data_IF_955679573754
#
_entry.id   IF_955679573754
#
_cell.length_a   1.000
_cell.length_b   1.000
_cell.length_c   1.000
_cell.angle_alpha   90.00
_cell.angle_beta   90.00
_cell.angle_gamma   90.00
#
_symmetry.space_group_name_H-M   'P 1'
#
loop_
_entity.id
_entity.type
_entity.pdbx_description
1 polymer ?
#
# COMPACT_ATOMS: atom_id res chain seq x y z
N UNK A 1 -38.77 3.30 -24.94
CA UNK A 1 -37.51 4.82 -25.06
C UNK A 1 -36.66 3.33 -24.02
N UNK A 2 -36.38 2.69 -24.86
CA UNK A 2 -35.51 1.66 -24.35
C UNK A 2 -33.97 2.13 -23.64
N UNK A 3 -33.92 2.11 -22.40
CA UNK A 3 -32.93 2.80 -21.68
C UNK A 3 -31.31 2.75 -22.81
N UNK A 4 -30.77 3.58 -23.03
CA UNK A 4 -29.10 3.14 -24.32
C UNK A 4 -28.45 3.20 -22.89
N UNK A 5 -27.62 1.50 -23.38
CA UNK A 5 -26.86 1.08 -22.61
C UNK A 5 -25.58 1.20 -23.85
N UNK A 6 -24.74 1.41 -23.36
CA UNK A 6 -23.37 1.82 -24.34
C UNK A 6 -22.51 0.50 -23.85
N UNK A 7 -22.70 -0.40 -23.45
CA UNK A 7 -22.06 -1.73 -23.52
C UNK A 7 -23.10 -2.81 -23.46
N UNK A 8 -22.82 -3.68 -24.36
CA UNK A 8 -23.74 -4.86 -24.01
C UNK A 8 -23.71 -5.53 -22.87
N UNK A 9 -24.10 -6.31 -22.02
CA UNK A 9 -24.23 -7.02 -20.80
C UNK A 9 -23.47 -7.82 -20.62
N UNK A 10 -23.19 -8.75 -21.93
CA UNK A 10 -22.27 -9.43 -22.31
C UNK A 10 -20.45 -9.04 -21.88
N UNK A 11 -20.07 -7.81 -22.24
CA UNK A 11 -18.92 -7.16 -22.26
C UNK A 11 -18.67 -6.48 -20.64
N UNK A 12 -19.80 -6.53 -19.95
CA UNK A 12 -19.35 -6.24 -18.23
C UNK A 12 -19.26 -7.63 -17.76
N UNK A 13 -19.80 -8.73 -18.13
CA UNK A 13 -19.70 -10.23 -18.24
C UNK A 13 -18.39 -10.90 -18.01
N UNK A 14 -17.29 -10.38 -19.65
CA UNK A 14 -16.42 -10.89 -20.01
C UNK A 14 -15.05 -9.71 -19.41
N UNK A 15 -15.62 -7.96 -18.32
CA UNK A 15 -14.37 -7.94 -17.98
C UNK A 15 -14.57 -8.12 -16.50
N UNK A 16 -15.77 -8.84 -16.11
CA UNK A 16 -15.65 -9.25 -14.43
C UNK A 16 -15.14 -10.66 -14.93
N UNK A 17 -15.12 -11.16 -15.68
CA UNK A 17 -14.17 -12.63 -15.99
C UNK A 17 -12.94 -12.97 -15.93
N UNK A 18 -12.16 -11.71 -16.62
CA UNK A 18 -11.25 -11.05 -17.08
C UNK A 18 -10.23 -10.27 -15.68
N UNK A 19 -10.75 -9.82 -15.61
CA UNK A 19 -10.58 -9.57 -13.67
C UNK A 19 -10.51 -10.03 -12.76
N UNK A 20 -11.21 -11.15 -12.61
CA UNK A 20 -11.24 -12.40 -11.74
C UNK A 20 -10.13 -13.73 -11.64
N UNK A 21 -9.87 -13.89 -13.06
CA UNK A 21 -9.43 -14.55 -13.44
C UNK A 21 -7.50 -13.93 -13.00
N UNK A 22 -7.23 -12.61 -13.41
CA UNK A 22 -6.57 -11.87 -13.38
C UNK A 22 -5.92 -11.90 -12.12
N UNK A 23 -7.03 -11.48 -10.59
CA UNK A 23 -6.79 -11.82 -9.35
C UNK A 23 -6.22 -13.21 -9.50
N UNK A 24 -6.58 -14.17 -9.82
CA UNK A 24 -6.36 -15.86 -9.35
C UNK A 24 -4.72 -15.48 -9.90
N UNK A 25 -4.11 -15.17 -10.59
CA UNK A 25 -2.71 -14.69 -10.66
C UNK A 25 -2.32 -14.09 -10.03
N UNK A 26 -2.15 -13.36 -8.91
CA UNK A 26 -1.44 -12.35 -8.58
C UNK A 26 -0.65 -14.01 -7.24
N UNK A 27 0.83 -13.22 -6.62
CA UNK A 27 1.50 -14.04 -6.27
C UNK A 27 1.62 -13.95 -4.89
N UNK A 28 1.07 -13.04 -4.05
CA UNK A 28 0.78 -13.32 -2.98
C UNK A 28 -1.03 -13.51 -2.65
N UNK A 29 -0.71 -14.72 -1.58
CA UNK A 29 -2.44 -15.42 -1.33
C UNK A 29 -3.60 -14.51 -0.89
N UNK A 30 -3.22 -14.02 -0.26
CA UNK A 30 -4.12 -13.02 0.85
C UNK A 30 -4.17 -11.81 -0.03
N UNK A 31 -3.33 -11.19 -0.81
CA UNK A 31 -3.85 -10.51 -2.03
C UNK A 31 -4.74 -11.15 -3.02
N UNK A 32 -4.72 -12.11 -3.64
CA UNK A 32 -5.46 -13.08 -4.49
C UNK A 32 -7.16 -12.74 -3.93
N UNK A 33 -6.62 -13.41 -2.42
CA UNK A 33 -7.77 -13.53 -1.42
C UNK A 33 -9.03 -12.22 -1.66
N UNK A 34 -8.24 -11.54 -1.03
CA UNK A 34 -8.80 -9.84 -1.12
C UNK A 34 -9.42 -8.92 -2.34
N UNK A 35 -8.29 -9.58 -3.26
CA UNK A 35 -8.63 -8.79 -4.54
C UNK A 35 -9.66 -9.04 -5.52
N UNK A 36 -9.99 -10.47 -5.27
CA UNK A 36 -11.17 -11.29 -5.44
C UNK A 36 -12.51 -10.76 -5.00
N UNK A 37 -12.29 -10.85 -3.82
CA UNK A 37 -13.91 -9.89 -3.02
C UNK A 37 -13.86 -8.59 -3.58
N UNK A 38 -12.98 -7.70 -2.82
CA UNK A 38 -12.88 -6.66 -3.18
C UNK A 38 -13.62 -6.19 -5.09
N UNK A 39 -13.14 -6.70 -6.26
CA UNK A 39 -13.77 -6.73 -7.49
C UNK A 39 -15.66 -7.61 -7.50
N UNK A 40 -15.56 -7.94 -6.80
CA UNK A 40 -16.95 -9.11 -6.26
C UNK A 40 -17.67 -7.74 -5.48
N UNK A 41 -17.67 -6.91 -4.69
CA UNK A 41 -18.05 -6.10 -3.64
C UNK A 41 -18.28 -4.87 -4.55
N UNK A 42 -17.43 -4.60 -5.38
CA UNK A 42 -17.44 -3.44 -6.27
C UNK A 42 -18.54 -3.65 -7.37
N UNK A 43 -18.27 -4.57 -8.57
CA UNK A 43 -19.45 -4.73 -8.70
C UNK A 43 -20.93 -4.76 -8.21
N UNK A 44 -21.01 -5.42 -7.41
CA UNK A 44 -22.33 -5.77 -6.61
C UNK A 44 -22.80 -4.56 -6.16
N UNK A 45 -22.32 -3.21 -5.74
CA UNK A 45 -21.98 -2.19 -5.24
C UNK A 45 -22.72 -1.14 -6.16
N UNK A 46 -21.83 -1.46 -7.36
CA UNK A 46 -22.54 -0.44 -8.63
C UNK A 46 -23.90 -0.94 -9.61
N UNK A 47 -23.83 -2.28 -9.43
CA UNK A 47 -25.38 -2.87 -9.77
C UNK A 47 -26.19 -2.29 -8.60
N UNK A 48 -26.10 -2.41 -7.51
CA UNK A 48 -27.21 -1.81 -6.75
C UNK A 48 -27.63 -0.51 -6.90
N UNK A 49 -26.45 0.50 -7.16
CA UNK A 49 -26.70 1.90 -7.58
C UNK A 49 -27.55 2.32 -8.63
N UNK A 50 -27.96 1.07 -9.53
CA UNK A 50 -28.04 0.94 -10.84
C UNK A 50 -29.56 0.53 -10.88
N UNK A 51 -29.90 -0.52 -9.55
CA UNK A 51 -31.56 -0.69 -9.74
C UNK A 51 -32.33 0.40 -9.94
N UNK A 52 -33.69 0.44 -10.18
CA UNK A 52 -34.22 1.56 -10.07
C UNK A 52 -34.99 1.54 -8.57
N UNK A 53 -35.03 2.53 -7.82
CA UNK A 53 -35.96 2.51 -6.44
C UNK A 53 -37.44 2.43 -7.14
N UNK A 54 -37.81 1.17 -7.03
CA UNK A 54 -39.29 0.66 -7.36
C UNK A 54 -40.52 1.70 -6.64
N UNK A 55 -40.16 2.60 -5.55
CA UNK A 55 -40.63 2.79 -4.75
C UNK A 55 -41.07 4.70 -4.86
N UNK A 56 -39.96 5.00 -5.57
CA UNK A 56 -39.74 6.68 -5.78
C UNK A 56 -40.79 6.70 -7.02
N UNK A 57 -41.09 5.83 -7.86
CA UNK A 57 -41.70 6.11 -9.35
C UNK A 57 -43.24 6.59 -9.33
N UNK A 58 -43.54 6.13 -8.09
CA UNK A 58 -45.15 6.42 -7.91
C UNK A 58 -45.72 7.81 -8.19
N UNK A 59 -45.07 8.78 -8.50
CA UNK A 59 -45.38 10.18 -8.63
C UNK A 59 -44.85 10.86 -9.31
N UNK A 60 -44.43 10.70 -11.40
CA UNK A 60 -43.52 11.22 -11.77
C UNK A 60 -44.75 11.81 -12.94
N UNK A 61 -44.93 13.34 -13.19
CA UNK A 61 -45.20 14.20 -14.22
C UNK A 61 -44.46 13.89 -15.51
N UNK A 62 -45.05 13.56 -16.70
CA UNK A 62 -44.18 12.75 -17.80
C UNK A 62 -42.77 13.92 -17.95
N UNK A 63 -41.45 13.45 -18.00
CA UNK A 63 -40.69 14.38 -18.07
C UNK A 63 -40.87 14.59 -19.71
N UNK A 64 -40.52 16.10 -20.19
CA UNK A 64 -39.88 16.36 -20.76
C UNK A 64 -38.95 16.00 -22.19
N UNK A 65 -39.63 15.89 -23.40
CA UNK A 65 -38.15 15.61 -23.97
C UNK A 65 -36.68 15.76 -23.99
N UNK A 66 -36.23 16.98 -24.04
CA UNK A 66 -35.16 17.75 -23.27
C UNK A 66 -34.79 17.20 -22.09
N UNK A 67 -35.63 17.34 -21.45
CA UNK A 67 -34.91 16.37 -19.68
C UNK A 67 -34.92 14.91 -20.03
N UNK A 68 -35.65 14.04 -21.05
CA UNK A 68 -35.50 12.47 -21.24
C UNK A 68 -34.25 12.16 -21.75
N UNK A 69 -33.62 12.92 -22.67
CA UNK A 69 -32.17 13.39 -23.46
C UNK A 69 -31.35 13.72 -22.65
N UNK A 70 -31.47 14.60 -21.84
CA UNK A 70 -30.30 14.80 -20.51
C UNK A 70 -30.01 13.81 -19.56
N UNK A 71 -30.97 13.42 -18.63
CA UNK A 71 -30.95 12.27 -17.97
C UNK A 71 -30.21 10.92 -19.02
N UNK A 72 -30.68 10.87 -20.61
CA UNK A 72 -30.16 9.83 -20.69
C UNK A 72 -28.52 10.12 -20.97
N UNK A 73 -27.79 11.51 -21.28
CA UNK A 73 -26.46 11.41 -21.83
C UNK A 73 -25.78 11.05 -20.18
N UNK A 74 -26.41 12.30 -19.17
CA UNK A 74 -25.86 11.96 -17.51
C UNK A 74 -25.75 10.29 -17.69
N UNK A 75 -26.73 9.14 -17.93
CA UNK A 75 -26.55 7.53 -18.07
C UNK A 75 -25.34 7.41 -18.42
N UNK A 76 -25.37 7.95 -19.81
CA UNK A 76 -24.65 7.17 -20.63
C UNK A 76 -23.15 7.48 -20.40
N UNK A 77 -22.97 8.68 -19.41
CA UNK A 77 -21.65 9.23 -18.61
C UNK A 77 -21.12 8.69 -17.92
N UNK A 78 -22.21 7.79 -16.81
CA UNK A 78 -21.89 7.68 -15.95
C UNK A 78 -21.07 5.99 -16.10
N UNK A 79 -22.15 5.55 -17.28
CA UNK A 79 -21.79 3.72 -17.73
C UNK A 79 -20.03 4.07 -18.47
N UNK A 80 -19.90 5.03 -19.01
CA UNK A 80 -18.17 5.38 -19.51
C UNK A 80 -17.04 5.65 -18.44
N UNK A 81 -17.93 6.31 -17.28
CA UNK A 81 -16.91 6.39 -15.91
C UNK A 81 -16.50 5.23 -15.28
N UNK A 82 -18.16 4.43 -15.06
CA UNK A 82 -17.73 3.06 -14.58
C UNK A 82 -16.59 1.89 -15.47
N UNK A 83 -16.94 1.79 -16.47
CA UNK A 83 -16.40 1.67 -17.72
C UNK A 83 -14.51 1.38 -17.67
N UNK A 84 -14.38 2.86 -17.84
CA UNK A 84 -13.30 3.18 -17.38
C UNK A 84 -12.40 2.84 -16.40
N UNK A 85 -13.15 3.02 -15.11
CA UNK A 85 -12.85 2.61 -13.64
C UNK A 85 -12.74 0.92 -13.39
N UNK A 86 -13.54 -0.18 -14.65
CA UNK A 86 -13.19 -1.22 -14.13
C UNK A 86 -11.63 -1.79 -15.16
N UNK A 87 -11.71 -0.76 -16.30
CA UNK A 87 -10.25 -1.22 -16.74
C UNK A 87 -9.13 -1.07 -16.39
N UNK A 88 -9.09 0.69 -15.60
CA UNK A 88 -8.56 0.64 -14.63
C UNK A 88 -7.71 0.06 -13.55
N UNK A 89 -9.14 -0.92 -13.03
CA UNK A 89 -8.39 -2.00 -12.15
C UNK A 89 -7.58 -3.37 -12.89
N UNK A 90 -8.72 -4.00 -14.21
CA UNK A 90 -8.09 -4.26 -15.04
C UNK A 90 -6.34 -4.66 -15.16
N UNK A 91 -6.16 -3.17 -15.86
CA UNK A 91 -4.35 -2.70 -16.01
C UNK A 91 -3.54 -2.50 -14.71
N UNK A 92 -4.34 -2.27 -13.55
CA UNK A 92 -3.72 -2.16 -12.54
C UNK A 92 -3.21 -3.80 -12.30
N UNK A 93 -3.90 -4.79 -12.05
CA UNK A 93 -3.43 -6.48 -11.73
C UNK A 93 -3.46 -6.72 -12.50
N UNK A 94 -3.28 -6.88 -13.95
CA UNK A 94 -2.83 -7.06 -15.07
C UNK A 94 -1.19 -6.61 -15.13
N UNK A 95 -0.69 -5.22 -14.70
CA UNK A 95 0.27 -4.82 -14.33
C UNK A 95 1.04 -5.65 -13.32
N UNK A 96 0.61 -5.78 -12.28
CA UNK A 96 0.87 -6.27 -11.05
C UNK A 96 1.27 -7.82 -11.55
N UNK A 97 0.83 -8.55 -11.84
CA UNK A 97 1.45 -9.84 -12.37
C UNK A 97 2.17 -10.12 -13.40
N UNK A 98 2.55 -8.65 -14.13
CA UNK A 98 3.23 -8.72 -15.52
C UNK A 98 4.57 -8.34 -14.59
N UNK A 99 5.06 -7.97 -12.97
CA UNK A 99 5.85 -7.68 -11.99
C UNK A 99 6.09 -6.14 -11.99
N UNK A 100 5.44 -5.11 -12.52
CA UNK A 100 5.61 -3.96 -12.41
C UNK A 100 5.95 -3.65 -10.94
N UNK A 101 6.33 -2.81 -10.60
CA UNK A 101 6.74 -2.88 -8.61
C UNK A 101 5.40 -2.18 -8.34
N UNK A 102 5.24 -1.18 -8.94
CA UNK A 102 4.54 0.16 -8.01
C UNK A 102 2.61 -0.56 -7.61
N UNK A 103 2.52 -0.57 -9.07
CA UNK A 103 0.95 -1.71 -9.18
C UNK A 103 1.02 -2.76 -8.13
N UNK A 104 1.77 -3.98 -8.30
CA UNK A 104 2.30 -4.23 -6.89
C UNK A 104 1.73 -4.11 -5.27
N UNK A 105 2.66 -3.29 -5.49
CA UNK A 105 2.92 -2.64 -3.77
C UNK A 105 1.52 -2.06 -3.39
N UNK A 106 0.72 -1.14 -4.50
CA UNK A 106 -0.17 -0.63 -4.22
C UNK A 106 -1.73 -2.06 -4.19
N UNK A 107 -1.54 -3.12 -4.90
CA UNK A 107 -2.64 -4.06 -4.37
C UNK A 107 -2.30 -4.60 -3.00
N UNK A 108 -0.43 -4.97 -2.52
CA UNK A 108 0.01 -4.91 -1.47
C UNK A 108 -1.05 -4.35 -0.24
N UNK A 109 -0.73 -3.11 -0.53
CA UNK A 109 -1.52 -2.08 0.56
C UNK A 109 -2.62 -2.50 0.86
N UNK A 110 -3.57 -2.25 -0.50
CA UNK A 110 -4.90 -2.49 -0.24
C UNK A 110 -5.38 -3.83 0.52
N UNK A 111 -4.40 -5.01 0.30
CA UNK A 111 -4.88 -6.58 1.06
C UNK A 111 -4.38 -5.95 2.45
N UNK A 112 -3.31 -5.70 2.33
CA UNK A 112 -3.15 -5.64 4.13
C UNK A 112 -3.88 -4.71 4.80
N UNK A 113 -4.52 -3.42 4.83
CA UNK A 113 -5.37 -2.76 4.82
C UNK A 113 -4.60 -1.76 5.03
N UNK A 114 -3.28 -1.01 4.50
CA UNK A 114 -2.45 0.26 4.58
C UNK A 114 -3.31 0.99 3.82
N UNK A 115 -4.19 0.90 2.87
CA UNK A 115 -4.50 2.15 2.24
C UNK A 115 -6.26 0.85 1.86
N UNK A 116 -7.15 2.37 1.60
CA UNK A 116 -8.45 1.91 1.11
C UNK A 116 -9.44 1.27 2.34
N UNK A 117 -10.65 0.53 1.52
CA UNK A 117 -11.48 0.15 2.46
C UNK A 117 -11.20 -0.79 4.46
N UNK A 118 -10.31 -1.78 3.59
CA UNK A 118 -9.80 -2.21 5.08
C UNK A 118 -9.30 -2.20 6.21
N UNK A 119 -8.23 -0.73 5.87
CA UNK A 119 -7.88 0.51 6.79
C UNK A 119 -8.76 0.65 7.19
N UNK A 120 -9.70 1.35 6.74
CA UNK A 120 -10.61 2.42 7.38
C UNK A 120 -11.53 0.97 8.95
N UNK A 121 -11.67 0.12 8.06
CA UNK A 121 -12.05 -1.25 8.95
C UNK A 121 -11.38 -1.03 10.17
N UNK A 122 -10.00 -1.68 10.10
CA UNK A 122 -9.47 -1.66 10.92
C UNK A 122 -8.85 -0.75 12.03
N UNK A 123 -9.08 0.25 11.29
CA UNK A 123 -8.76 1.77 12.44
C UNK A 123 -10.04 1.94 13.15
N UNK A 124 -11.32 1.97 12.54
CA UNK A 124 -12.38 1.58 13.25
C UNK A 124 -12.62 0.82 14.33
N UNK A 125 -12.08 -0.51 14.83
CA UNK A 125 -11.60 -1.13 15.73
C UNK A 125 -10.80 -0.47 16.67
N UNK A 126 -9.49 0.23 16.39
CA UNK A 126 -8.90 0.56 17.55
C UNK A 126 -9.41 2.25 17.60
N UNK A 127 -10.35 3.35 17.23
CA UNK A 127 -10.45 4.53 17.03
C UNK A 127 -12.14 4.16 17.09
N UNK A 128 -13.12 4.25 17.28
CA UNK A 128 -14.22 3.79 17.16
C UNK A 128 -14.72 5.15 16.42
N UNK A 129 -15.53 5.23 15.60
CA UNK A 129 -15.75 6.58 14.51
C UNK A 129 -16.68 7.61 15.78
N UNK A 130 -16.28 8.43 16.19
CA UNK A 130 -17.45 9.26 17.22
C UNK A 130 -18.41 10.11 16.52
N UNK A 131 -18.84 9.91 15.01
CA UNK A 131 -19.52 9.80 14.61
C UNK A 131 -19.68 8.41 13.92
N UNK A 132 -20.76 7.71 14.29
CA UNK A 132 -21.37 6.79 14.18
C UNK A 132 -20.92 5.84 13.35
N UNK A 133 -20.26 4.56 12.97
CA UNK A 133 -20.47 3.88 11.66
C UNK A 133 -21.86 3.74 11.49
N UNK A 134 -21.74 2.63 10.49
CA UNK A 134 -23.13 1.98 10.07
C UNK A 134 -23.58 1.56 11.30
N UNK A 135 -24.48 2.44 12.28
CA UNK A 135 -25.03 2.34 13.53
C UNK A 135 -26.76 2.28 12.78
N UNK A 136 -27.41 0.86 12.72
CA UNK A 136 -28.61 0.93 12.52
C UNK A 136 -28.86 0.95 13.54
N UNK A 137 -29.75 2.19 13.29
CA UNK A 137 -31.06 2.80 14.73
C UNK A 137 -32.16 1.80 14.41
N UNK A 138 -31.78 1.11 15.38
CA UNK A 138 -33.59 -0.03 15.65
C UNK A 138 -34.50 1.01 15.91
N UNK A 139 -34.35 1.55 17.41
CA UNK A 139 -35.20 2.46 18.32
C UNK A 139 -35.08 4.45 18.38
N UNK A 140 -36.13 5.14 18.43
CA UNK A 140 -35.87 6.48 18.90
C UNK A 140 -34.85 6.88 19.79
N UNK A 141 -35.15 6.06 20.66
CA UNK A 141 -34.34 6.04 21.94
C UNK A 141 -32.85 5.72 21.73
N UNK A 142 -32.67 4.95 20.56
CA UNK A 142 -31.40 4.71 20.86
C UNK A 142 -30.39 6.09 19.89
N UNK A 143 -31.33 6.81 18.99
CA UNK A 143 -31.06 7.95 18.26
C UNK A 143 -30.71 8.96 19.31
N UNK A 144 -31.17 9.04 19.82
CA UNK A 144 -31.41 10.19 21.49
C UNK A 144 -30.10 9.90 22.44
N UNK A 145 -29.84 8.76 23.06
CA UNK A 145 -28.77 8.24 23.68
C UNK A 145 -27.58 8.81 22.84
N UNK A 146 -27.66 8.28 21.16
CA UNK A 146 -26.25 8.73 20.38
C UNK A 146 -26.39 10.29 20.30
N UNK A 147 -27.51 11.02 20.45
CA UNK A 147 -27.08 12.60 20.48
C UNK A 147 -26.48 12.92 21.32
N UNK A 148 -26.83 12.19 22.86
CA UNK A 148 -26.17 12.72 24.29
C UNK A 148 -25.09 11.85 24.03
N UNK A 149 -24.47 11.06 24.00
CA UNK A 149 -22.71 10.53 23.87
C UNK A 149 -22.32 11.61 23.32
N UNK A 150 -22.70 12.03 22.08
CA UNK A 150 -22.32 12.95 20.82
C UNK A 150 -22.29 14.63 21.50
N UNK A 151 -23.47 15.17 22.13
CA UNK A 151 -23.32 16.20 23.33
C UNK A 151 -22.18 15.92 24.14
N UNK A 152 -21.47 14.93 24.97
CA UNK A 152 -20.90 14.73 25.45
C UNK A 152 -18.86 14.74 25.22
N UNK A 153 -19.36 14.39 23.69
CA UNK A 153 -17.78 14.82 23.21
C UNK A 153 -16.99 16.20 23.32
N UNK A 154 -15.77 15.93 23.97
CA UNK A 154 -15.30 17.59 24.17
C UNK A 154 -15.08 17.89 23.60
N UNK A 155 -16.20 18.80 22.73
CA UNK A 155 -16.13 19.95 21.82
C UNK A 155 -15.89 21.03 22.05
N UNK A 156 -14.56 21.47 22.67
CA UNK A 156 -14.11 22.53 23.71
C UNK A 156 -12.68 22.36 23.47
N UNK A 157 -12.19 24.00 24.17
CA UNK A 157 -10.56 23.88 23.45
C UNK A 157 -10.01 23.09 24.27
N UNK A 158 -9.97 22.22 24.95
CA UNK A 158 -8.97 21.13 25.52
C UNK A 158 -9.85 19.46 24.55
N UNK A 159 -9.84 19.56 23.51
CA UNK A 159 -10.22 18.49 22.92
C UNK A 159 -8.72 18.18 21.92
N UNK A 160 -8.38 17.24 22.35
CA UNK A 160 -7.31 16.28 21.76
C UNK A 160 -7.69 15.46 21.25
N UNK A 161 -6.60 14.89 20.06
CA UNK A 161 -6.95 13.78 19.34
C UNK A 161 -7.11 12.41 20.72
N UNK A 162 -7.56 11.21 20.15
CA UNK A 162 -7.82 10.15 20.79
C UNK A 162 -6.34 9.59 21.02
N UNK A 163 -6.07 9.77 22.56
CA UNK A 163 -4.78 8.93 22.91
C UNK A 163 -4.40 7.67 22.16
N UNK A 164 -5.15 6.82 21.50
CA UNK A 164 -4.59 5.41 20.99
C UNK A 164 -4.18 6.27 19.74
N UNK A 165 -4.67 7.06 19.13
CA UNK A 165 -4.40 7.88 17.68
C UNK A 165 -2.81 8.35 17.99
N UNK A 166 -3.06 9.17 19.19
CA UNK A 166 -1.94 10.15 19.13
C UNK A 166 -0.71 8.95 19.32
N UNK A 167 -0.17 8.07 19.81
CA UNK A 167 0.60 7.01 20.37
C UNK A 167 0.71 6.18 18.87
N UNK A 168 -0.06 6.06 18.01
CA UNK A 168 0.29 5.47 16.46
C UNK A 168 0.86 6.00 15.76
N UNK A 169 0.90 7.79 15.79
CA UNK A 169 0.93 8.76 14.76
C UNK A 169 2.54 9.07 15.32
N UNK A 170 2.49 9.17 16.78
CA UNK A 170 4.16 9.32 17.56
C UNK A 170 4.61 8.19 17.35
N UNK A 171 4.87 6.71 17.31
CA UNK A 171 5.58 5.84 16.74
C UNK A 171 5.52 5.46 15.25
N UNK A 172 4.60 6.18 14.38
CA UNK A 172 5.10 5.84 12.64
C UNK A 172 6.04 6.99 12.68
N UNK A 173 5.89 7.98 13.44
CA UNK A 173 7.09 9.07 12.96
C UNK A 173 8.38 9.07 13.35
N UNK A 174 8.39 8.33 14.33
CA UNK A 174 9.76 7.45 15.13
C UNK A 174 10.14 6.71 14.40
N UNK A 175 9.17 5.76 13.96
CA UNK A 175 10.11 4.57 12.23
C UNK A 175 10.75 5.37 11.08
N UNK A 176 11.85 5.32 11.09
CA UNK A 176 12.03 6.12 9.85
C UNK A 176 12.08 5.29 8.77
N UNK A 177 11.09 4.45 8.33
CA UNK A 177 10.58 3.82 7.23
C UNK A 177 9.17 4.24 6.77
N UNK A 178 8.41 3.61 7.44
CA UNK A 178 7.15 4.93 7.62
C UNK A 178 7.47 5.78 7.05
N UNK A 179 8.08 6.72 7.86
CA UNK A 179 8.39 8.09 7.32
C UNK A 179 8.59 8.43 5.72
N UNK A 180 9.25 7.85 5.20
CA UNK A 180 10.21 7.63 4.41
C UNK A 180 9.39 7.25 3.27
N UNK A 181 8.86 5.94 3.21
CA UNK A 181 8.04 4.86 2.12
C UNK A 181 7.17 5.34 1.32
N UNK A 182 5.80 6.09 1.71
CA UNK A 182 5.30 6.68 1.18
C UNK A 182 5.00 8.58 0.88
N UNK A 183 6.17 8.83 0.86
CA UNK A 183 5.92 10.87 0.77
C UNK A 183 4.92 11.29 1.80
N UNK A 184 4.14 11.96 1.13
CA UNK A 184 3.52 13.32 2.53
C UNK A 184 1.91 12.30 2.77
N UNK A 185 1.84 11.06 2.13
CA UNK A 185 0.49 10.39 2.41
C UNK A 185 0.06 10.07 4.00
N UNK A 186 1.66 9.67 4.54
CA UNK A 186 1.13 9.15 6.06
C UNK A 186 1.75 9.93 7.20
N UNK A 187 1.95 11.07 6.69
CA UNK A 187 2.50 12.39 7.34
C UNK A 187 1.16 13.03 7.85
N UNK A 188 0.87 13.02 9.46
CA UNK A 188 0.05 13.33 10.69
C UNK A 188 0.98 14.23 11.41
N UNK A 189 0.36 15.19 11.78
CA UNK A 189 0.55 16.12 13.54
C UNK A 189 -0.03 14.47 14.35
N UNK A 190 0.65 14.53 15.54
CA UNK A 190 0.49 14.39 16.59
C UNK A 190 -0.34 15.33 17.66
N UNK A 191 0.40 16.70 17.27
CA UNK A 191 -0.13 18.04 18.39
C UNK A 191 -1.09 18.58 16.93
N UNK A 192 -2.22 18.95 17.33
CA UNK A 192 -2.78 20.71 17.09
C UNK A 192 -2.31 21.56 17.05
N UNK A 193 -1.89 22.37 16.06
CA UNK A 193 -1.17 23.65 16.04
C UNK A 193 -2.35 24.37 15.76
N UNK A 194 -3.56 25.03 16.62
CA UNK A 194 -4.09 26.35 16.19
C UNK A 194 -3.57 27.31 17.11
N UNK A 195 -3.68 28.53 16.16
CA UNK A 195 -2.87 29.54 16.86
C UNK A 195 -4.15 30.28 17.66
N UNK A 196 -3.50 31.01 18.86
CA UNK A 196 -5.11 31.73 19.40
C UNK A 196 -5.69 33.25 19.13
N UNK A 197 -4.91 33.72 18.01
CA UNK A 197 -5.30 34.73 17.69
C UNK A 197 -5.43 34.37 15.84
N UNK A 198 -5.93 35.39 15.20
CA UNK A 198 -6.31 35.57 13.80
C UNK A 198 -5.51 36.64 13.50
N UNK A 199 -4.86 37.32 12.64
CA UNK A 199 -3.86 37.82 11.65
C UNK A 199 -4.75 39.30 12.23
N UNK A 200 -6.28 39.66 12.62
CA UNK A 200 -6.04 40.55 12.97
C UNK A 200 -6.70 40.66 14.63
N UNK A 201 -6.03 40.18 14.99
CA UNK A 201 -5.75 39.95 16.49
C UNK A 201 -6.59 39.30 17.12
N UNK A 202 -7.34 38.90 16.92
CA UNK A 202 -9.01 38.48 17.46
C UNK A 202 -8.86 37.13 17.90
N UNK A 203 -9.65 36.63 18.67
CA UNK A 203 -9.76 35.50 18.83
C UNK A 203 -10.65 34.44 17.65
N UNK A 204 -9.97 33.17 17.96
CA UNK A 204 -10.54 32.31 16.37
C UNK A 204 -12.25 32.26 16.56
N UNK A 205 -12.78 32.40 15.62
CA UNK A 205 -14.46 31.95 15.87
C UNK A 205 -14.46 30.27 16.28
N UNK A 206 -15.55 29.76 17.14
CA UNK A 206 -15.53 28.91 17.06
C UNK A 206 -15.58 27.14 16.10
N UNK A 207 -16.62 28.04 15.01
CA UNK A 207 -16.68 27.23 13.71
C UNK A 207 -15.29 26.90 12.72
N UNK A 208 -14.38 28.06 13.06
CA UNK A 208 -12.98 27.91 12.85
C UNK A 208 -12.30 26.62 13.18
N UNK A 209 -12.34 26.57 14.81
CA UNK A 209 -11.94 25.88 15.42
C UNK A 209 -12.15 24.45 15.21
N UNK A 210 -13.43 24.02 15.42
CA UNK A 210 -13.82 22.86 15.14
C UNK A 210 -13.81 22.72 13.81
N UNK A 211 -13.55 23.04 12.35
CA UNK A 211 -13.34 22.92 10.91
C UNK A 211 -11.58 22.83 11.46
N UNK A 212 -10.80 23.05 11.89
CA UNK A 212 -9.07 22.83 12.22
C UNK A 212 -9.30 21.80 12.60
N UNK A 213 -9.94 21.29 13.71
CA UNK A 213 -10.12 20.09 14.97
C UNK A 213 -9.93 18.99 13.32
N UNK A 214 -11.58 18.94 13.10
CA UNK A 214 -12.28 18.09 12.19
C UNK A 214 -10.93 17.78 10.76
N UNK A 215 -10.67 18.54 10.42
CA UNK A 215 -9.95 18.30 9.15
C UNK A 215 -8.40 17.65 9.72
N UNK A 216 -7.84 18.32 11.45
CA UNK A 216 -6.90 17.71 11.69
C UNK A 216 -6.88 16.06 12.00
N UNK A 217 -8.49 16.00 12.45
CA UNK A 217 -8.83 14.35 12.97
C UNK A 217 -8.41 13.51 11.84
N UNK A 218 -9.35 13.97 10.67
CA UNK A 218 -9.83 13.41 9.32
C UNK A 218 -8.21 12.96 8.40
N UNK A 219 -7.26 14.38 8.48
CA UNK A 219 -5.76 13.77 8.38
C UNK A 219 -5.26 12.74 8.96
N UNK A 220 -5.33 12.87 10.40
CA UNK A 220 -4.95 12.04 10.91
C UNK A 220 -5.41 10.55 10.99
N UNK A 221 -6.54 10.04 11.11
CA UNK A 221 -7.07 8.67 10.50
C UNK A 221 -6.75 8.75 8.95
N UNK A 222 -6.48 9.37 8.29
CA UNK A 222 -5.99 9.39 7.08
C UNK A 222 -4.51 8.63 7.04
N UNK A 223 -3.67 9.00 7.52
CA UNK A 223 -2.41 9.02 7.44
C UNK A 223 -1.95 8.19 8.33
N UNK A 224 -2.93 7.39 9.53
CA UNK A 224 -2.43 6.40 10.59
C UNK A 224 -2.13 5.71 9.80
N UNK A 225 -1.73 4.37 10.46
CA UNK A 225 -1.28 2.69 9.69
C UNK A 225 -1.74 1.96 11.38
N UNK A 226 -3.01 1.65 11.09
CA UNK A 226 -3.71 0.36 11.63
C UNK A 226 -2.79 -0.75 11.27
N UNK A 227 -2.50 -1.19 13.19
CA UNK A 227 -2.46 -2.75 13.17
C UNK A 227 -2.95 -3.84 12.45
N UNK A 228 -2.45 -4.75 12.06
CA UNK A 228 -3.31 -5.62 10.80
C UNK A 228 -3.67 -6.68 11.75
N UNK A 229 -4.63 -7.71 11.10
CA UNK A 229 -4.83 -9.10 11.83
C UNK A 229 -3.76 -9.73 12.15
N UNK A 230 -3.48 -10.00 13.05
CA UNK A 230 -2.10 -11.33 13.94
C UNK A 230 -2.44 -12.22 12.66
N UNK A 231 -3.38 -13.13 11.72
CA UNK A 231 -3.27 -13.91 11.43
C UNK A 231 -2.24 -13.86 9.89
N UNK A 232 -2.99 -12.79 9.37
CA UNK A 232 -2.35 -12.32 8.32
C UNK A 232 -1.27 -11.56 8.33
N UNK A 233 -0.47 -10.83 9.85
CA UNK A 233 0.77 -10.76 9.68
C UNK A 233 1.55 -11.74 10.10
N UNK A 234 1.22 -13.45 10.38
CA UNK A 234 1.57 -14.10 10.65
C UNK A 234 2.36 -15.06 9.53
N UNK A 235 0.85 -15.02 8.49
CA UNK A 235 1.47 -15.36 6.94
C UNK A 235 2.33 -14.50 6.05
N UNK A 236 2.55 -13.17 6.84
CA UNK A 236 3.38 -12.18 5.95
C UNK A 236 4.81 -12.71 6.34
N UNK A 237 4.93 -12.59 7.83
CA UNK A 237 6.22 -13.19 8.65
C UNK A 237 6.87 -14.46 7.68
N UNK A 238 5.93 -15.46 7.52
CA UNK A 238 6.04 -16.69 7.07
C UNK A 238 6.70 -16.96 5.80
N UNK A 239 6.26 -15.79 4.96
CA UNK A 239 6.31 -15.64 3.50
C UNK A 239 7.88 -14.61 3.44
N UNK A 240 8.48 -13.78 4.38
CA UNK A 240 9.35 -13.04 4.37
C UNK A 240 10.50 -14.08 4.93
N UNK A 241 10.08 -14.92 5.83
CA UNK A 241 11.14 -15.67 7.01
C UNK A 241 11.73 -16.67 5.65
N UNK A 242 10.79 -17.38 4.94
CA UNK A 242 10.88 -18.87 4.00
C UNK A 242 10.10 -20.24 4.28
N UNK A 243 9.01 -19.75 5.51
CA UNK A 243 8.78 -21.15 6.31
C UNK A 243 8.30 -21.49 5.01
N UNK A 244 6.76 -20.29 5.18
CA UNK A 244 5.51 -20.71 4.23
C UNK A 244 6.50 -21.07 2.46
N UNK A 245 5.69 -22.16 2.20
CA UNK A 245 6.06 -21.97 0.78
C UNK A 245 5.34 -21.17 -0.48
N UNK A 246 5.78 -20.79 -1.37
CA UNK A 246 6.02 -19.75 -1.95
C UNK A 246 5.97 -20.44 -3.51
N UNK A 247 4.97 -20.47 -4.48
CA UNK A 247 5.24 -20.52 -6.01
C UNK A 247 5.01 -19.47 -6.97
N UNK A 248 5.56 -19.05 -8.00
CA UNK A 248 5.06 -18.03 -9.03
C UNK A 248 3.30 -18.67 -9.45
N UNK A 249 2.89 -17.77 -9.77
CA UNK A 249 1.41 -18.27 -10.06
C UNK A 249 1.56 -18.62 -11.86
N UNK A 250 1.53 -19.57 -12.34
CA UNK A 250 1.13 -20.68 -13.69
C UNK A 250 0.12 -19.70 -14.15
N UNK A 251 0.55 -18.75 -15.27
CA UNK A 251 -0.69 -18.12 -16.31
C UNK A 251 -1.71 -19.59 -17.42
N UNK A 252 -2.73 -19.64 -17.43
CA UNK A 252 -3.42 -20.31 -18.58
C UNK A 252 -2.80 -19.36 -19.58
N UNK A 253 -2.18 -20.53 -20.54
CA UNK A 253 -1.91 -20.46 -21.86
C UNK A 253 -3.35 -20.09 -22.73
N UNK A 254 -3.07 -18.45 -22.69
CA UNK A 254 -4.32 -18.42 -23.88
C UNK A 254 -4.08 -19.17 -25.34
N UNK A 255 -5.26 -19.75 -26.09
CA UNK A 255 -5.43 -20.09 -27.54
C UNK A 255 -5.05 -19.34 -28.30
N UNK A 256 -3.63 -19.45 -29.15
CA UNK A 256 -2.93 -18.56 -29.81
C UNK A 256 -4.53 -18.02 -30.56
N UNK A 257 -4.06 -16.51 -30.82
CA UNK A 257 -5.13 -15.81 -31.37
C UNK A 257 -4.97 -16.55 -33.05
N UNK A 258 -6.15 -16.77 -33.42
CA UNK A 258 -6.42 -17.73 -34.77
C UNK A 258 -5.86 -16.64 -36.15
N UNK A 259 -4.01 -16.67 -36.37
CA UNK A 259 -3.65 -15.80 -37.40
C UNK A 259 -2.90 -15.08 -36.90
N UNK A 260 -1.81 -14.97 -37.13
CA UNK A 260 -0.77 -13.67 -37.05
C UNK A 260 -1.15 -12.85 -38.00
N UNK A 261 -1.83 -11.26 -37.82
CA UNK A 261 -1.96 -10.95 -38.50
C UNK A 261 -0.88 -10.74 -39.62
N UNK A 262 -0.41 -10.33 -40.89
CA UNK A 262 0.94 -10.28 -41.37
C UNK A 262 1.54 -8.87 -41.21
N UNK A 263 2.95 -8.88 -41.30
CA UNK A 263 3.37 -7.37 -41.04
C UNK A 263 2.71 -6.15 -41.41
N UNK A 264 2.37 -6.59 -43.16
CA UNK A 264 2.33 -5.72 -43.47
C UNK A 264 0.56 -5.31 -43.99
N UNK A 265 -0.46 -6.50 -43.39
CA UNK A 265 -1.91 -5.30 -42.33
C UNK A 265 -1.69 -4.88 -41.78
N UNK A 266 -0.59 -5.16 -40.44
CA UNK A 266 -0.61 -4.30 -39.50
C UNK A 266 0.12 -2.83 -39.95
N UNK A 267 0.56 -2.84 -40.72
CA UNK A 267 1.32 -1.43 -41.55
C UNK A 267 0.52 -0.91 -41.82
N UNK A 268 -0.82 -1.53 -42.66
CA UNK A 268 -2.13 -1.39 -43.74
C UNK A 268 -2.75 -0.45 -42.71
N UNK A 269 -3.15 -1.05 -41.24
CA UNK A 269 -4.12 -0.56 -40.69
C UNK A 269 -3.68 0.09 -39.67
N UNK A 270 -2.64 0.09 -38.84
CA UNK A 270 -2.17 0.81 -38.02
C UNK A 270 -1.13 1.99 -38.26
N UNK A 271 -0.63 1.92 -39.91
CA UNK A 271 0.41 2.73 -39.90
C UNK A 271 2.01 2.17 -39.49
N UNK A 272 2.82 3.32 -40.19
CA UNK A 272 4.26 3.16 -39.35
C UNK A 272 4.62 3.52 -38.34
N UNK A 273 4.61 1.80 -37.26
CA UNK A 273 4.96 2.24 -35.90
C UNK A 273 6.37 2.76 -35.34
N UNK A 274 6.71 4.18 -35.54
CA UNK A 274 7.65 4.24 -35.08
C UNK A 274 8.14 3.95 -34.03
N UNK A 275 9.22 3.31 -34.12
CA UNK A 275 10.14 2.22 -33.21
C UNK A 275 9.73 2.52 -31.61
N UNK A 276 9.30 1.64 -30.90
CA UNK A 276 8.78 1.95 -29.42
C UNK A 276 9.88 2.53 -28.46
N UNK A 277 9.88 3.83 -28.27
CA UNK A 277 10.86 4.19 -27.92
C UNK A 277 11.30 4.35 -26.51
N UNK A 278 12.27 3.59 -26.01
CA UNK A 278 12.36 3.32 -24.60
C UNK A 278 11.51 4.28 -23.37
N UNK A 279 11.86 5.21 -23.81
CA UNK A 279 10.77 6.35 -22.70
C UNK A 279 9.11 6.07 -22.71
N UNK A 280 8.61 5.83 -24.18
CA UNK A 280 7.48 4.99 -24.18
C UNK A 280 7.04 3.85 -23.84
N UNK A 281 7.76 2.55 -24.12
CA UNK A 281 7.72 1.71 -23.50
C UNK A 281 7.76 1.54 -22.33
N UNK A 282 8.56 1.99 -21.23
CA UNK A 282 8.64 1.90 -20.05
C UNK A 282 8.37 2.90 -19.24
N UNK A 283 7.40 4.15 -19.60
CA UNK A 283 6.93 5.15 -18.72
C UNK A 283 6.08 4.83 -17.32
N UNK A 284 6.20 3.74 -17.21
CA UNK A 284 5.24 2.93 -15.90
C UNK A 284 6.40 2.32 -15.66
N UNK A 285 7.43 2.41 -15.59
CA UNK A 285 8.97 1.51 -15.60
C UNK A 285 8.78 0.14 -16.23
N UNK A 286 10.00 -0.53 -15.84
CA UNK A 286 10.65 -2.28 -16.16
C UNK A 286 9.74 -3.19 -15.70
N UNK A 287 9.26 -3.58 -15.97
CA UNK A 287 8.21 -5.08 -15.42
C UNK A 287 9.83 -6.09 -14.85
N UNK A 288 8.94 -6.10 -13.97
CA UNK A 288 10.35 -7.43 -13.44
C UNK A 288 9.72 -8.83 -13.41
N UNK A 289 10.68 -10.10 -13.23
CA UNK A 289 10.34 -11.37 -13.21
C UNK A 289 9.80 -11.24 -11.73
N UNK A 290 8.96 -12.15 -11.74
CA UNK A 290 8.31 -12.66 -10.49
C UNK A 290 9.01 -13.40 -9.64
N UNK A 291 10.23 -13.61 -8.92
CA UNK A 291 10.88 -14.03 -8.54
C UNK A 291 10.90 -14.02 -6.90
N UNK A 292 11.39 -14.78 -5.76
CA UNK A 292 11.15 -15.25 -5.14
C UNK A 292 11.56 -13.59 -3.89
N UNK A 293 12.94 -13.66 -4.32
CA UNK A 293 13.90 -12.52 -3.92
C UNK A 293 13.05 -11.38 -4.09
N UNK A 294 12.72 -11.24 -5.71
CA UNK A 294 11.62 -9.95 -5.64
C UNK A 294 10.51 -9.38 -4.86
N UNK A 295 9.64 -10.53 -4.83
CA UNK A 295 8.50 -10.55 -3.84
C UNK A 295 8.82 -10.81 -2.15
N UNK A 296 9.69 -10.86 -1.53
CA UNK A 296 10.87 -10.71 -0.43
C UNK A 296 11.04 -9.42 -0.19
N UNK A 297 11.35 -8.62 -0.85
CA UNK A 297 11.40 -7.53 -1.01
C UNK A 297 10.17 -6.29 -0.78
N UNK A 298 9.17 -7.15 -1.62
CA UNK A 298 7.74 -6.21 -1.63
C UNK A 298 7.19 -6.92 -0.13
N UNK A 299 6.96 -7.91 0.05
CA UNK A 299 6.48 -8.31 1.28
C UNK A 299 7.28 -7.54 2.64
N UNK A 300 8.40 -7.53 2.45
CA UNK A 300 9.42 -7.06 3.89
C UNK A 300 9.13 -5.28 3.77
N UNK A 301 8.77 -4.72 2.46
CA UNK A 301 8.47 -3.35 2.63
C UNK A 301 6.97 -3.43 3.18
N UNK A 302 6.03 -4.27 3.28
CA UNK A 302 4.74 -3.95 3.78
C UNK A 302 4.67 -4.46 4.96
N UNK A 303 5.33 -5.45 5.82
CA UNK A 303 5.56 -6.03 6.69
C UNK A 303 6.14 -4.56 7.54
N UNK A 304 7.14 -4.20 7.23
CA UNK A 304 7.62 -2.88 7.51
C UNK A 304 6.73 -1.66 8.15
N UNK A 305 5.34 -1.91 7.52
CA UNK A 305 4.11 -0.58 7.50
C UNK A 305 3.49 -1.28 8.85
N UNK A 306 3.24 -2.71 9.19
CA UNK A 306 2.37 -3.18 10.12
C UNK A 306 2.68 -2.86 11.64
N UNK A 307 2.19 -1.59 12.36
CA UNK A 307 2.50 -1.72 13.85
C UNK A 307 1.89 -2.73 14.36
N UNK A 308 2.25 -3.44 15.66
CA UNK A 308 2.24 -4.37 16.29
C UNK A 308 1.23 -3.39 17.48
N UNK A 309 0.33 -3.51 17.81
CA UNK A 309 -0.33 -3.28 19.70
C UNK A 309 0.18 -3.75 20.78
N UNK A 310 0.41 -3.05 21.77
CA UNK A 310 1.18 -3.56 22.75
C UNK A 310 0.93 -2.41 23.68
N UNK A 311 0.89 -2.75 25.05
CA UNK A 311 0.73 -1.71 26.35
C UNK A 311 1.77 -1.44 26.67
N UNK A 312 1.92 -0.24 27.38
CA UNK A 312 3.18 0.31 28.27
C UNK A 312 3.12 -0.19 29.10
N UNK A 313 4.33 -0.01 30.17
CA UNK A 313 4.71 -0.15 31.63
C UNK A 313 2.84 0.25 32.31
N UNK A 314 3.02 1.72 31.58
CA UNK A 314 1.94 2.84 32.25
C UNK A 314 0.25 2.55 31.67
N UNK A 315 0.25 0.85 31.32
CA UNK A 315 -0.63 1.13 30.65
C UNK A 315 -1.79 1.74 29.51
N UNK A 316 -0.90 3.25 28.96
CA UNK A 316 -1.10 3.26 27.39
C UNK A 316 -0.54 2.45 26.62
N UNK A 317 -1.35 2.67 25.50
CA UNK A 317 -1.34 2.19 24.09
C UNK A 317 0.06 2.36 23.55
N UNK A 318 0.78 1.83 23.34
CA UNK A 318 2.02 1.59 22.28
C UNK A 318 1.91 0.84 21.12
N UNK A 319 2.70 1.41 20.42
CA UNK A 319 2.58 0.38 18.81
C UNK A 319 4.16 0.84 18.25
N UNK A 320 4.45 -0.53 17.97
CA UNK A 320 5.77 -1.07 17.55
C UNK A 320 5.98 -1.61 16.15
N UNK A 321 6.99 -0.68 15.51
CA UNK A 321 6.85 -0.92 14.14
C UNK A 321 8.03 -2.38 13.63
N UNK A 322 7.82 -3.68 13.12
CA UNK A 322 8.80 -4.71 13.11
C UNK A 322 9.57 -3.97 12.30
N UNK A 323 11.04 -4.16 13.08
CA UNK A 323 12.15 -4.40 12.32
C UNK A 323 13.08 -5.45 11.80
N UNK A 324 13.26 -5.33 10.76
CA UNK A 324 14.40 -6.33 10.09
C UNK A 324 15.75 -6.26 10.61
N UNK A 325 16.20 -6.30 11.58
CA UNK A 325 17.59 -5.72 12.08
C UNK A 325 18.41 -7.01 11.65
N UNK A 326 18.86 -6.65 10.52
CA UNK A 326 19.85 -7.46 10.22
C UNK A 326 21.03 -6.69 11.31
N UNK A 327 21.63 -8.22 12.13
CA UNK A 327 22.53 -8.18 13.26
C UNK A 327 23.55 -7.50 12.71
N UNK A 328 23.37 -6.44 12.60
CA UNK A 328 25.07 -5.71 12.53
C UNK A 328 24.83 -5.21 14.58
N UNK A 329 25.62 -7.03 14.88
CA UNK A 329 26.37 -6.26 15.79
C UNK A 329 27.69 -5.66 15.28
N UNK A 330 26.94 -4.40 15.87
CA UNK A 330 28.05 -3.11 16.50
C UNK A 330 29.05 -3.33 17.73
N UNK A 331 29.86 -4.23 17.80
CA UNK A 331 30.91 -4.38 18.72
C UNK A 331 31.30 -2.72 18.83
N UNK A 332 30.69 -2.47 19.69
CA UNK A 332 31.07 -0.57 20.16
C UNK A 332 32.56 -0.89 21.14
N UNK A 333 33.75 -1.34 20.31
CA UNK A 333 35.21 -1.62 20.71
C UNK A 333 35.38 -0.05 20.89
N UNK A 334 36.43 0.10 22.46
CA UNK A 334 36.91 1.13 22.56
C UNK A 334 37.81 1.68 21.43
N UNK A 335 38.42 3.00 21.05
CA UNK A 335 38.99 3.47 19.91
C UNK A 335 40.58 3.01 19.92
N UNK A 336 40.89 2.97 21.35
CA UNK A 336 41.77 1.86 21.93
C UNK A 336 42.29 0.56 21.81
N UNK A 337 40.85 -0.33 21.83
CA UNK A 337 40.54 -1.86 21.81
C UNK A 337 40.80 -2.23 20.52
N UNK A 338 40.17 -1.21 19.57
CA UNK A 338 39.96 -1.31 17.70
C UNK A 338 41.97 -1.18 17.40
N UNK A 339 42.40 -0.07 17.92
CA UNK A 339 43.69 0.33 17.41
C UNK A 339 44.46 -0.88 17.67
N UNK A 340 44.57 -1.77 18.90
CA UNK A 340 45.42 -2.67 19.72
C UNK A 340 45.32 -4.38 18.39
N UNK A 341 44.66 -4.46 17.79
CA UNK A 341 43.94 -5.44 16.91
C UNK A 341 44.32 -5.28 16.06
N UNK A 342 45.12 -3.85 15.37
CA UNK A 342 45.41 -3.87 14.22
C UNK A 342 47.28 -3.55 14.39
N UNK A 343 47.62 -3.34 15.16
CA UNK A 343 48.74 -2.56 15.75
C UNK A 343 49.38 -4.34 15.52
N UNK A 344 49.09 -5.49 16.20
CA UNK A 344 49.59 -6.72 16.33
C UNK A 344 49.59 -6.85 15.07
N UNK A 345 48.69 -6.98 13.80
CA UNK A 345 48.93 -7.60 12.73
C UNK A 345 50.19 -6.84 11.77
N UNK A 346 50.70 -5.26 12.04
CA UNK A 346 51.26 -4.74 11.49
C UNK A 346 53.04 -5.15 12.24
N UNK A 347 52.99 -5.05 13.59
CA UNK A 347 54.19 -5.94 14.48
C UNK A 347 54.36 -7.88 13.60
N UNK A 348 53.16 -8.62 13.29
CA UNK A 348 53.70 -9.76 12.46
C UNK A 348 54.05 -9.92 11.68
N UNK A 349 53.55 -8.24 10.48
CA UNK A 349 54.35 -8.20 9.04
C UNK A 349 55.20 -7.85 9.32
N UNK A 350 55.73 -7.00 9.73
CA UNK A 350 57.25 -6.51 10.50
C UNK A 350 58.12 -7.77 10.56
N UNK A 351 57.79 -8.64 11.15
CA UNK A 351 58.62 -9.46 11.88
C UNK A 351 58.48 -11.19 10.83
N UNK A 352 57.83 -10.69 9.63
CA UNK A 352 57.72 -11.25 8.78
C UNK A 352 58.72 -10.74 7.42
N UNK A 353 59.32 -9.67 7.31
CA UNK A 353 59.95 -9.07 6.63
C UNK A 353 61.30 -9.43 6.91
N UNK A 354 61.38 -9.02 7.98
CA UNK A 354 63.21 -8.82 8.52
C UNK A 354 63.67 -10.44 8.69
N UNK A 355 62.62 -11.23 8.94
CA UNK A 355 63.34 -12.86 8.92
C UNK A 355 63.71 -12.77 7.49
N UNK A 356 63.19 -12.31 6.27
CA UNK A 356 63.51 -12.82 4.86
C UNK A 356 64.66 -11.96 4.40
N UNK A 357 65.03 -11.09 5.21
CA UNK A 357 66.36 -10.40 4.52
C UNK A 357 67.73 -10.95 5.28
N UNK A 358 67.19 -11.72 6.26
CA UNK A 358 68.39 -12.64 6.48
C UNK A 358 68.91 -13.96 5.94
N UNK A 359 68.05 -14.42 5.15
CA UNK A 359 68.31 -15.52 4.73
C UNK A 359 68.94 -15.14 3.00
N UNK A 360 69.34 -14.08 2.50
CA UNK A 360 69.93 -13.82 1.47
C UNK A 360 71.24 -13.33 1.74
N UNK A 361 71.84 -13.22 2.29
CA UNK A 361 73.27 -12.95 2.92
C UNK A 361 74.36 -14.15 3.00
N UNK A 362 73.46 -15.86 3.58
CA UNK A 362 74.79 -16.74 3.42
C UNK A 362 74.42 -17.76 2.12
N UNK A 363 74.71 -17.37 0.99
CA UNK A 363 74.87 -18.28 -0.25
C UNK A 363 75.63 -17.43 -1.35
N UNK A 364 76.76 -17.24 -0.69
CA UNK A 364 78.32 -16.79 -1.29
C UNK A 364 79.17 -17.51 -0.51
N UNK A 365 79.82 -18.64 -0.78
CA UNK A 365 81.23 -19.62 -1.16
C UNK A 365 81.01 -21.08 -0.71
N UNK A 366 80.97 -22.08 -1.94
CA UNK A 366 81.40 -23.56 -2.25
C UNK A 366 80.91 -24.54 -2.11
N UNK A 367 81.11 -25.50 -2.84
CA UNK A 367 81.95 -25.81 -3.87
C UNK A 367 82.03 -27.41 -4.14
N UNK A 368 81.57 -27.94 -5.18
CA UNK A 368 81.49 -29.47 -5.55
C UNK A 368 80.86 -30.90 -5.24
N UNK A 369 80.54 -31.45 -5.60
CA UNK A 369 80.55 -32.64 -5.97
C UNK A 369 79.67 -33.46 -6.35
N UNK A 370 79.82 -34.13 -7.93
CA UNK A 370 79.95 -35.40 -8.37
C UNK A 370 78.28 -36.40 -8.39
N UNK A 371 77.98 -36.58 -9.17
CA UNK A 371 76.80 -37.31 -9.59
C UNK A 371 77.02 -39.02 -9.52
N UNK A 372 76.09 -39.90 -9.07
CA UNK A 372 75.73 -41.07 -10.17
C UNK A 372 74.07 -41.05 -10.79
#
# INVERSE_FOLDING_TARGET
MSQAFLAPPEVWRHLLRTTLRECSYLPDPIARKYMHKYVVERYRKKLSSFAPDEQKDTKSRRPSAKHQERLNAASLEKQKKLQKSARNILSLIRRANQGYQLPLDKILMLAYGRIGAKKYSLLSEIVPNSRGGNKVFNSSADIEKYLEEKKKEPAGDNWQLPEVLQALIKSQRNDSFARSAHGKRFRAGDTIKIPRLNSWMKPLPECRLENIRKRTFNRSKFAALPPADPAEVAVLRGLVDGTEPWKPPVRRVNASPATKTSALESLIHDGPQGGLSFKRAYTDGRPHRLTRRFMRNIWKKVYRLMPVQGINLEGRPKFDFPTFKGRRYVLAMGKEEFQSIFDDVREQQAASTVTNDEHKDTLVHGADVSIP
#
